data_IF_762003257385
#
_entry.id   IF_762003257385
#
_cell.length_a   1.000
_cell.length_b   1.000
_cell.length_c   1.000
_cell.angle_alpha   90.00
_cell.angle_beta   90.00
_cell.angle_gamma   90.00
#
_symmetry.space_group_name_H-M   'P 1'
#
loop_
_entity.id
_entity.type
_entity.pdbx_description
1 polymer ?
#
# COMPACT_ATOMS: atom_id res chain seq x y z
N UNK A 1 -32.95 3.12 10.49
CA UNK A 1 -32.45 3.06 11.80
C UNK A 1 -30.92 1.77 12.60
N UNK A 2 -30.30 2.50 11.65
CA UNK A 2 -28.81 1.74 11.96
C UNK A 2 -28.03 1.35 13.29
N UNK A 3 -28.58 0.38 14.06
CA UNK A 3 -28.29 0.43 15.47
C UNK A 3 -26.39 0.16 14.91
N UNK A 4 -25.54 1.25 14.96
CA UNK A 4 -23.97 1.39 15.24
C UNK A 4 -23.92 0.14 16.73
N UNK A 5 -23.59 -0.93 16.20
CA UNK A 5 -22.81 -1.64 17.33
C UNK A 5 -21.87 -1.29 17.55
N UNK A 6 -21.36 -0.52 18.30
CA UNK A 6 -20.18 -0.64 19.28
C UNK A 6 -19.82 -0.97 19.51
N UNK A 7 -18.55 -1.77 18.76
CA UNK A 7 -17.94 -3.13 18.78
C UNK A 7 -16.84 -2.35 19.66
N UNK A 8 -16.28 -2.89 20.99
CA UNK A 8 -15.07 -2.73 21.79
C UNK A 8 -13.94 -2.40 20.87
N UNK A 9 -13.08 -1.58 20.93
CA UNK A 9 -11.62 -1.24 19.99
C UNK A 9 -10.79 -2.48 20.35
N UNK A 10 -10.97 -3.36 21.14
CA UNK A 10 -9.98 -3.92 21.82
C UNK A 10 -10.86 -4.90 22.22
N UNK A 11 -10.73 -6.16 21.19
CA UNK A 11 -11.41 -7.80 21.74
C UNK A 11 -9.90 -8.50 22.39
N UNK A 12 -10.14 -9.19 23.44
CA UNK A 12 -9.04 -10.27 24.11
C UNK A 12 -8.22 -10.48 22.75
N UNK A 13 -8.73 -11.05 22.34
CA UNK A 13 -8.11 -11.85 20.46
C UNK A 13 -7.27 -10.80 20.24
N UNK A 14 -8.05 -9.52 19.75
CA UNK A 14 -7.04 -8.40 18.89
C UNK A 14 -5.69 -7.97 19.64
N UNK A 15 -6.24 -7.46 21.58
CA UNK A 15 -5.03 -6.93 22.12
C UNK A 15 -4.09 -8.29 22.20
N UNK A 16 -4.12 -9.28 22.23
CA UNK A 16 -3.14 -10.94 21.89
C UNK A 16 -2.69 -10.70 20.88
N UNK A 17 -3.14 -10.48 19.94
CA UNK A 17 -2.54 -10.62 18.44
C UNK A 17 -1.69 -9.35 18.28
N UNK A 18 -1.86 -7.93 18.54
CA UNK A 18 -0.87 -6.93 18.70
C UNK A 18 0.34 -6.63 19.58
N UNK A 19 -0.27 -7.83 20.63
CA UNK A 19 1.18 -8.00 21.85
C UNK A 19 2.25 -9.29 20.90
N UNK A 20 1.53 -10.33 20.60
CA UNK A 20 2.30 -11.22 19.67
C UNK A 20 3.11 -10.63 18.66
N UNK A 21 2.52 -9.55 17.68
CA UNK A 21 2.95 -8.97 17.03
C UNK A 21 4.40 -8.38 16.85
N UNK A 22 4.62 -7.76 18.17
CA UNK A 22 5.91 -7.66 18.74
C UNK A 22 7.02 -7.93 19.10
N UNK A 23 6.53 -9.37 19.48
CA UNK A 23 7.38 -10.97 20.10
C UNK A 23 7.79 -11.76 19.15
N UNK A 24 6.74 -12.12 18.25
CA UNK A 24 6.60 -13.14 17.28
C UNK A 24 6.21 -12.92 16.60
N UNK A 25 6.52 -12.25 15.09
CA UNK A 25 5.87 -11.97 14.20
C UNK A 25 4.78 -12.93 13.42
N UNK A 26 5.77 -13.98 13.32
CA UNK A 26 5.16 -14.92 11.91
C UNK A 26 4.50 -15.38 13.15
N UNK A 27 4.11 -15.77 14.03
CA UNK A 27 3.17 -16.53 14.57
C UNK A 27 1.91 -15.86 14.85
N UNK A 28 2.27 -14.30 15.29
CA UNK A 28 0.77 -13.36 15.41
C UNK A 28 0.04 -13.47 14.29
N UNK A 29 0.64 -13.28 12.53
CA UNK A 29 -0.20 -13.25 11.45
C UNK A 29 -0.75 -14.42 11.69
N UNK A 30 -0.44 -15.69 11.36
CA UNK A 30 -1.18 -16.68 11.86
C UNK A 30 -2.21 -16.86 12.40
N UNK A 31 -1.86 -16.46 13.83
CA UNK A 31 -3.18 -16.00 14.79
C UNK A 31 -4.48 -15.63 14.43
N UNK A 32 -3.53 -14.15 13.75
CA UNK A 32 -4.66 -13.09 13.44
C UNK A 32 -5.55 -13.29 11.96
N UNK A 33 -4.88 -14.72 11.01
CA UNK A 33 -6.10 -15.00 10.64
C UNK A 33 -7.22 -16.48 11.16
N UNK A 34 -6.86 -16.79 12.14
CA UNK A 34 -7.41 -17.72 12.70
C UNK A 34 -8.46 -16.98 13.77
N UNK A 35 -8.04 -15.87 13.94
CA UNK A 35 -9.17 -15.15 15.31
C UNK A 35 -9.93 -14.05 14.47
N UNK A 36 -9.70 -13.47 13.08
CA UNK A 36 -10.14 -12.97 12.57
C UNK A 36 -11.76 -12.68 12.74
N UNK A 37 -12.24 -11.83 13.06
CA UNK A 37 -14.03 -11.65 12.74
C UNK A 37 -14.23 -9.96 12.34
N UNK A 38 -16.01 -10.04 12.15
CA UNK A 38 -15.96 -8.29 11.91
C UNK A 38 -16.11 -7.25 12.99
N UNK A 39 -15.83 -8.00 14.31
CA UNK A 39 -15.43 -7.26 15.54
C UNK A 39 -14.06 -6.74 15.88
N UNK A 40 -12.83 -7.56 15.24
CA UNK A 40 -12.01 -7.07 15.86
C UNK A 40 -10.86 -6.83 14.14
N UNK A 41 -11.73 -7.16 12.91
CA UNK A 41 -10.64 -7.18 11.74
C UNK A 41 -9.83 -5.86 11.86
N UNK A 42 -10.07 -4.98 12.48
CA UNK A 42 -9.25 -3.26 12.05
C UNK A 42 -7.80 -3.81 13.09
N UNK A 43 -8.67 -4.11 14.06
CA UNK A 43 -7.04 -4.30 14.73
C UNK A 43 -6.19 -5.81 14.18
N UNK A 44 -6.89 -6.88 13.60
CA UNK A 44 -6.06 -7.63 13.64
C UNK A 44 -4.85 -7.18 11.97
N UNK A 45 -5.80 -6.11 10.94
CA UNK A 45 -5.23 -5.61 10.17
C UNK A 45 -3.96 -4.94 10.77
N UNK A 46 -4.30 -4.02 11.96
CA UNK A 46 -2.89 -3.57 12.31
C UNK A 46 -1.70 -4.71 13.34
N UNK A 47 -2.20 -5.59 13.85
CA UNK A 47 -1.11 -6.51 14.12
C UNK A 47 -1.03 -7.24 13.17
N UNK A 48 -1.52 -7.66 12.02
CA UNK A 48 -0.46 -8.29 10.97
C UNK A 48 0.54 -7.14 10.16
N UNK A 49 -0.12 -5.55 9.89
CA UNK A 49 1.15 -4.98 9.34
C UNK A 49 2.39 -4.49 10.18
N UNK A 50 2.18 -4.43 12.16
CA UNK A 50 3.08 -4.12 12.96
C UNK A 50 4.03 -5.65 12.61
N UNK A 51 3.50 -7.07 12.34
CA UNK A 51 4.11 -8.28 12.31
C UNK A 51 5.06 -7.81 11.08
N UNK A 52 4.59 -7.83 9.97
CA UNK A 52 5.33 -7.91 8.54
C UNK A 52 6.49 -6.39 8.88
N UNK A 53 6.07 -5.10 9.90
CA UNK A 53 7.04 -4.23 9.68
C UNK A 53 8.44 -4.37 10.45
N UNK A 54 8.04 -5.44 11.34
CA UNK A 54 9.23 -6.16 11.88
C UNK A 54 9.98 -7.27 11.79
N UNK A 55 9.23 -8.29 10.91
CA UNK A 55 10.11 -8.72 9.79
C UNK A 55 10.96 -8.36 8.94
N UNK A 56 10.54 -6.91 8.27
CA UNK A 56 11.60 -6.60 7.30
C UNK A 56 12.88 -5.49 8.00
N UNK A 57 12.38 -5.34 9.20
CA UNK A 57 13.55 -4.49 9.75
C UNK A 57 14.89 -4.87 9.63
N UNK A 58 14.34 -6.74 9.77
CA UNK A 58 15.50 -7.68 9.92
C UNK A 58 15.85 -8.14 8.31
N UNK A 59 15.61 -7.59 7.37
CA UNK A 59 15.58 -7.85 5.95
C UNK A 59 16.28 -6.71 5.55
N UNK A 60 17.37 -6.85 4.90
CA UNK A 60 18.11 -5.67 4.26
C UNK A 60 17.56 -5.30 2.75
N UNK A 61 17.71 -4.17 2.79
CA UNK A 61 17.53 -3.45 0.99
C UNK A 61 17.63 -4.48 -0.02
N UNK A 62 17.36 -4.69 -1.00
CA UNK A 62 17.28 -5.43 -2.21
C UNK A 62 17.20 -4.75 -3.71
N UNK A 63 18.61 -5.22 -4.44
CA UNK A 63 17.63 -4.35 -5.58
C UNK A 63 17.97 -3.02 -5.41
N UNK A 64 16.71 -2.64 -6.10
CA UNK A 64 16.45 -1.62 -6.53
C UNK A 64 16.74 -0.06 -5.06
N UNK A 65 16.39 -0.89 -4.21
CA UNK A 65 16.30 -0.41 -3.01
C UNK A 65 17.80 0.13 -2.72
N UNK A 66 18.16 -1.01 -2.92
CA UNK A 66 19.83 -0.97 -2.49
C UNK A 66 20.35 -0.04 -3.01
N UNK A 67 19.84 0.06 -4.51
CA UNK A 67 20.77 0.77 -5.73
C UNK A 67 19.78 2.52 -5.18
N UNK A 68 18.73 2.68 -4.49
CA UNK A 68 18.21 4.08 -4.06
C UNK A 68 18.59 4.15 -2.85
N UNK A 69 19.03 3.37 -1.93
CA UNK A 69 19.96 3.73 -0.98
C UNK A 69 21.59 4.63 -1.05
N UNK A 70 22.15 3.73 -1.97
CA UNK A 70 23.38 4.40 -2.79
C UNK A 70 22.94 5.98 -3.33
N UNK A 71 22.43 5.88 -4.28
CA UNK A 71 21.96 7.37 -5.28
C UNK A 71 21.49 8.27 -4.03
N UNK A 72 20.71 8.18 -3.18
CA UNK A 72 20.12 9.18 -2.05
C UNK A 72 20.77 9.39 -0.28
N UNK A 73 20.67 8.55 -0.14
CA UNK A 73 20.61 8.66 1.53
C UNK A 73 22.47 8.53 1.73
N UNK A 74 22.88 8.03 1.05
CA UNK A 74 24.39 7.85 0.90
C UNK A 74 25.17 8.85 0.47
N UNK A 75 24.64 9.82 -0.41
CA UNK A 75 25.45 10.79 -1.74
C UNK A 75 24.91 12.18 -1.02
N UNK A 76 23.73 11.92 -0.01
CA UNK A 76 23.40 13.62 0.30
C UNK A 76 24.51 14.01 1.46
N UNK A 77 24.89 15.08 1.37
CA UNK A 77 25.30 15.40 2.39
C UNK A 77 24.54 16.67 3.15
N UNK A 78 24.99 16.94 4.84
CA UNK A 78 24.70 18.05 4.93
C UNK A 78 24.06 19.43 4.50
N UNK A 79 24.49 19.97 3.51
CA UNK A 79 24.08 21.03 2.89
C UNK A 79 22.59 20.59 1.75
N UNK A 80 23.00 19.07 1.52
CA UNK A 80 21.72 18.88 0.41
C UNK A 80 20.72 19.55 0.44
N UNK A 81 19.52 20.31 -0.28
CA UNK A 81 18.42 21.01 0.06
C UNK A 81 16.96 19.81 -0.04
N UNK A 82 15.98 20.12 -0.19
CA UNK A 82 15.11 19.37 -0.90
C UNK A 82 14.57 19.82 -1.95
N UNK A 83 15.09 21.10 -2.73
CA UNK A 83 14.98 21.20 -4.16
C UNK A 83 15.69 20.26 -4.72
N UNK A 84 17.25 20.50 -4.20
CA UNK A 84 18.15 19.52 -5.09
C UNK A 84 18.06 17.99 -5.06
N UNK A 85 17.18 17.06 -3.86
CA UNK A 85 16.90 16.10 -3.49
C UNK A 85 15.55 15.78 -4.61
N UNK A 86 14.69 17.18 -5.23
CA UNK A 86 13.79 16.65 -5.80
C UNK A 86 14.39 17.04 -7.46
N UNK A 87 15.13 17.55 -7.64
CA UNK A 87 15.09 17.95 -9.36
C UNK A 87 15.64 16.98 -10.38
N UNK A 88 15.01 16.99 -11.32
CA UNK A 88 15.11 15.76 -12.50
C UNK A 88 14.83 14.60 -12.35
N UNK A 89 13.75 14.63 -10.94
CA UNK A 89 13.01 13.59 -10.52
C UNK A 89 11.39 13.04 -10.54
N UNK A 90 11.12 12.48 -11.09
CA UNK A 90 9.22 11.98 -11.33
C UNK A 90 9.06 11.66 -10.21
N UNK A 91 9.76 10.59 -9.45
CA UNK A 91 9.28 9.97 -8.19
C UNK A 91 9.36 10.52 -6.61
N UNK A 92 9.11 11.71 -6.55
CA UNK A 92 9.31 12.78 -6.03
C UNK A 92 9.37 12.23 -3.99
N UNK A 93 8.32 11.15 -3.69
CA UNK A 93 8.25 11.69 -2.92
C UNK A 93 9.52 10.84 -1.32
N UNK A 94 10.14 9.28 -2.75
CA UNK A 94 11.16 8.89 -2.03
C UNK A 94 12.43 9.67 -2.01
N UNK A 95 12.54 10.52 -2.68
CA UNK A 95 14.17 11.42 -2.21
C UNK A 95 14.12 12.10 -1.07
N UNK A 96 12.85 12.82 -0.53
CA UNK A 96 12.13 13.93 0.20
C UNK A 96 12.58 12.86 1.23
N UNK A 97 11.77 11.86 1.33
CA UNK A 97 11.83 10.68 2.89
C UNK A 97 13.06 10.12 2.92
N UNK A 98 14.47 9.54 2.02
CA UNK A 98 15.37 9.50 1.81
C UNK A 98 16.62 10.66 3.04
N UNK A 99 16.19 12.30 2.11
CA UNK A 99 17.09 13.22 2.96
C UNK A 99 16.88 13.49 4.09
N UNK A 100 14.94 13.37 4.34
CA UNK A 100 14.17 13.67 5.53
C UNK A 100 14.94 12.62 6.14
N UNK A 101 15.57 10.86 6.69
CA UNK A 101 15.97 9.99 6.96
C UNK A 101 17.46 10.06 7.58
N UNK A 102 18.22 10.43 6.23
CA UNK A 102 20.13 11.24 6.44
C UNK A 102 19.70 12.35 7.35
N UNK A 103 18.71 13.41 7.30
CA UNK A 103 19.02 14.84 8.36
C UNK A 103 18.07 14.15 9.42
N UNK A 104 17.74 13.05 10.06
CA UNK A 104 17.36 12.38 11.19
C UNK A 104 17.94 11.79 12.04
N UNK A 105 19.42 11.43 11.44
CA UNK A 105 19.90 10.19 11.89
C UNK A 105 19.18 8.63 11.48
N UNK A 106 17.88 8.62 11.03
CA UNK A 106 17.35 7.64 10.69
C UNK A 106 17.77 6.56 9.80
N UNK A 107 18.35 5.33 10.26
CA UNK A 107 18.69 4.64 9.42
C UNK A 107 17.79 3.89 8.02
N UNK A 108 18.57 4.07 6.84
CA UNK A 108 17.79 3.89 5.78
C UNK A 108 16.66 2.34 5.84
N UNK A 109 16.66 1.26 6.24
CA UNK A 109 16.16 0.35 6.46
C UNK A 109 14.97 0.72 7.08
N UNK A 110 14.65 1.23 7.90
CA UNK A 110 13.80 1.74 8.24
C UNK A 110 12.38 2.06 6.94
N UNK A 111 13.13 2.78 6.60
CA UNK A 111 11.92 2.82 5.40
C UNK A 111 11.10 2.10 4.47
N UNK A 112 12.05 0.67 4.19
CA UNK A 112 11.63 -0.10 3.75
C UNK A 112 10.34 -0.78 4.18
N UNK A 113 11.09 -1.06 5.49
CA UNK A 113 10.26 -1.86 6.69
C UNK A 113 8.64 -1.26 7.03
N UNK A 114 8.65 0.29 7.30
CA UNK A 114 7.39 1.22 7.08
C UNK A 114 6.62 0.92 6.09
N UNK A 115 7.67 1.06 4.86
CA UNK A 115 6.28 0.85 3.44
C UNK A 115 5.68 -0.77 3.50
N UNK A 116 6.57 -1.91 3.84
CA UNK A 116 6.22 -2.92 3.81
C UNK A 116 4.32 -2.84 5.01
N UNK A 117 4.76 -2.25 5.86
CA UNK A 117 3.57 -2.71 6.71
C UNK A 117 2.47 -1.20 6.53
N UNK A 118 2.60 -0.15 5.88
CA UNK A 118 1.97 0.70 5.63
C UNK A 118 0.99 0.01 4.53
N UNK A 119 2.27 -0.73 3.44
CA UNK A 119 1.58 -1.66 2.63
C UNK A 119 0.30 -2.57 2.63
N UNK A 120 0.70 -3.29 3.70
CA UNK A 120 0.14 -4.33 4.26
C UNK A 120 -1.79 -4.45 4.62
N UNK A 121 -1.13 -2.66 5.78
CA UNK A 121 -2.39 -2.75 6.23
C UNK A 121 -3.12 -2.04 4.97
N UNK A 122 -2.55 -1.23 4.10
CA UNK A 122 -3.96 -0.29 3.03
C UNK A 122 -4.30 -1.35 2.59
N UNK A 123 -3.62 -2.69 1.93
CA UNK A 123 -4.18 -3.98 1.19
C UNK A 123 -5.28 -4.08 2.13
N UNK A 124 -4.96 -4.84 3.47
CA UNK A 124 -6.04 -5.44 4.46
C UNK A 124 -7.01 -4.26 4.58
N UNK A 125 -6.95 -3.14 5.27
CA UNK A 125 -8.13 -2.29 5.06
C UNK A 125 -9.19 -1.76 4.02
N UNK A 126 -8.05 -2.12 2.55
CA UNK A 126 -9.17 -1.94 1.58
C UNK A 126 -10.40 -3.47 1.26
N UNK A 127 -9.54 -4.52 2.08
CA UNK A 127 -10.54 -5.58 1.86
C UNK A 127 -11.68 -5.71 2.79
N UNK A 128 -11.37 -4.65 3.98
CA UNK A 128 -12.61 -4.64 4.86
C UNK A 128 -13.09 -3.88 4.40
N UNK A 129 -12.79 -2.56 3.81
CA UNK A 129 -13.72 -1.74 3.44
C UNK A 129 -15.08 -2.84 2.61
N UNK A 130 -14.17 -3.61 1.87
CA UNK A 130 -15.52 -4.33 0.64
C UNK A 130 -16.16 -5.16 1.85
N UNK A 131 -15.45 -5.50 2.41
CA UNK A 131 -16.31 -6.62 3.07
C UNK A 131 -17.19 -6.37 4.33
N UNK A 132 -17.33 -4.97 4.52
CA UNK A 132 -18.38 -3.93 5.91
C UNK A 132 -19.75 -3.56 4.56
N UNK A 133 -18.80 -3.55 3.15
CA UNK A 133 -19.96 -3.03 2.08
C UNK A 133 -21.17 -3.77 1.65
N UNK A 134 -22.34 -3.05 1.55
CA UNK A 134 -23.51 -3.88 1.26
C UNK A 134 -23.70 -4.85 0.10
N UNK A 135 -22.31 -4.78 -0.69
CA UNK A 135 -22.20 -5.46 -2.12
C UNK A 135 -21.34 -7.10 -1.78
N UNK A 136 -21.01 -7.09 -0.51
CA UNK A 136 -20.58 -8.53 0.32
C UNK A 136 -21.37 -9.24 0.65
N UNK A 137 -21.77 -10.50 0.17
CA UNK A 137 -22.39 -11.50 0.27
C UNK A 137 -22.27 -12.91 1.03
N UNK A 138 -20.58 -12.37 1.59
CA UNK A 138 -20.17 -13.49 1.77
C UNK A 138 -20.09 -13.76 3.18
N UNK A 139 -20.34 -14.91 3.99
CA UNK A 139 -20.22 -15.18 5.24
C UNK A 139 -18.80 -15.23 5.81
N UNK A 140 -17.54 -15.65 5.09
CA UNK A 140 -16.41 -15.99 5.56
C UNK A 140 -15.36 -15.11 4.86
N UNK A 141 -15.08 -14.43 6.18
CA UNK A 141 -14.34 -12.77 5.44
C UNK A 141 -13.06 -13.16 6.20
N UNK A 142 -12.28 -14.49 6.34
CA UNK A 142 -11.07 -14.61 6.32
C UNK A 142 -10.63 -15.06 5.26
N UNK A 143 -11.03 -15.59 4.13
CA UNK A 143 -10.65 -15.86 2.76
C UNK A 143 -9.76 -14.91 1.70
N UNK A 144 -10.98 -13.53 1.82
CA UNK A 144 -10.68 -12.45 1.19
C UNK A 144 -9.42 -12.07 1.54
N UNK A 145 -9.20 -12.03 3.29
CA UNK A 145 -8.48 -11.07 3.59
C UNK A 145 -7.21 -11.78 3.73
N UNK A 146 -7.12 -13.15 3.37
CA UNK A 146 -5.77 -14.36 3.46
C UNK A 146 -5.59 -13.87 2.17
N UNK A 147 -6.49 -13.87 1.14
CA UNK A 147 -6.02 -14.04 -0.45
C UNK A 147 -5.21 -12.58 -0.67
N UNK A 148 -6.07 -10.86 0.28
CA UNK A 148 -5.21 -10.18 -0.07
C UNK A 148 -4.01 -9.78 0.55
N UNK A 149 -3.54 -10.66 1.59
CA UNK A 149 -2.33 -10.77 2.09
C UNK A 149 -1.59 -11.81 1.72
N UNK A 150 -1.95 -13.06 1.15
CA UNK A 150 -1.01 -13.28 -0.25
C UNK A 150 -0.66 -12.41 -1.36
N UNK A 151 -1.31 -12.15 -1.96
CA UNK A 151 -1.13 -10.59 -3.20
C UNK A 151 -0.53 -9.53 -2.28
N UNK A 152 -0.50 -9.94 -1.52
CA UNK A 152 0.91 -8.82 -0.65
C UNK A 152 2.19 -9.53 -0.93
N UNK A 153 2.75 -9.42 -2.72
CA UNK A 153 3.97 -9.98 -2.89
C UNK A 153 4.63 -9.82 -1.88
N UNK A 154 5.17 -9.79 -0.63
CA UNK A 154 6.35 -9.53 0.41
C UNK A 154 7.45 -9.61 -0.57
N UNK A 155 7.75 -10.41 -1.82
CA UNK A 155 9.18 -10.35 -2.28
C UNK A 155 9.32 -8.94 -3.48
N UNK A 156 7.83 -9.10 -4.31
CA UNK A 156 8.31 -7.72 -5.37
C UNK A 156 8.12 -6.60 -4.53
N UNK A 157 7.75 -6.44 -2.97
CA UNK A 157 7.78 -5.22 -2.38
C UNK A 157 8.99 -5.24 -2.22
N UNK A 158 9.91 -6.08 -1.74
CA UNK A 158 11.63 -5.79 -1.59
C UNK A 158 12.02 -5.67 -3.04
N UNK A 159 11.38 -5.66 -4.09
CA UNK A 159 12.75 -5.66 -5.66
C UNK A 159 12.05 -4.04 -5.65
N UNK A 160 10.60 -3.71 -5.67
CA UNK A 160 9.90 -2.26 -5.82
C UNK A 160 9.52 -1.57 -5.34
N UNK A 161 9.67 -1.44 -3.84
CA UNK A 161 9.02 -0.73 -3.26
C UNK A 161 7.87 0.81 -3.47
N UNK A 162 8.61 1.18 -4.26
CA UNK A 162 8.11 2.66 -4.82
C UNK A 162 6.52 2.13 -5.73
N UNK A 163 6.43 1.73 -6.25
CA UNK A 163 5.58 1.01 -7.60
C UNK A 163 4.94 0.14 -6.26
N UNK A 164 4.99 -0.56 -5.38
CA UNK A 164 4.21 -1.02 -4.72
C UNK A 164 3.56 -0.41 -3.44
N UNK A 165 4.11 1.11 -2.82
CA UNK A 165 2.96 1.51 -2.22
C UNK A 165 2.39 2.52 -2.96
N UNK A 166 2.75 2.88 -4.23
CA UNK A 166 1.54 3.89 -5.15
C UNK A 166 0.49 2.78 -5.61
N UNK A 167 0.90 1.54 -5.62
CA UNK A 167 -0.35 0.48 -6.22
C UNK A 167 -1.56 0.73 -4.46
N UNK A 168 -0.81 0.26 -3.75
CA UNK A 168 -1.79 0.53 -2.46
C UNK A 168 -2.01 1.51 -2.08
N UNK A 169 -1.75 2.54 -2.21
CA UNK A 169 -2.25 3.86 -1.74
C UNK A 169 -3.24 4.33 -3.15
N UNK A 170 -3.22 4.45 -4.18
CA UNK A 170 -3.86 4.34 -4.93
C UNK A 170 -5.42 3.11 -5.15
N UNK A 171 -5.24 2.14 -4.86
CA UNK A 171 -5.91 0.82 -4.22
C UNK A 171 -7.03 1.22 -2.90
N UNK A 172 -6.36 1.78 -1.83
CA UNK A 172 -7.13 2.06 -1.02
C UNK A 172 -7.97 3.32 -1.09
N UNK A 173 -7.39 4.62 -2.19
CA UNK A 173 -7.91 5.74 -2.51
C UNK A 173 -9.36 5.18 -3.09
N UNK A 174 -9.37 4.67 -4.57
CA UNK A 174 -10.44 3.95 -4.91
C UNK A 174 -11.33 3.21 -4.20
N UNK A 175 -10.83 2.19 -3.05
CA UNK A 175 -12.20 1.72 -2.15
C UNK A 175 -13.10 2.87 -1.39
N UNK A 176 -12.19 3.94 -0.47
CA UNK A 176 -12.06 5.03 -0.03
C UNK A 176 -13.69 5.51 -0.87
N UNK A 177 -13.43 6.05 -1.84
CA UNK A 177 -14.21 6.75 -3.05
C UNK A 177 -15.17 5.96 -3.13
N UNK A 178 -15.50 4.60 -3.25
CA UNK A 178 -16.69 3.68 -3.83
C UNK A 178 -17.39 3.25 -2.87
N UNK A 179 -16.60 3.19 -1.27
CA UNK A 179 -17.49 2.22 -0.41
C UNK A 179 -17.67 3.30 0.63
N UNK A 180 -16.59 4.15 1.40
CA UNK A 180 -16.42 4.70 2.41
C UNK A 180 -17.05 6.11 2.12
N UNK A 181 -17.55 6.85 1.04
CA UNK A 181 -17.54 8.10 0.57
C UNK A 181 -16.49 9.43 1.14
N UNK A 182 -15.37 9.06 1.38
CA UNK A 182 -14.64 10.30 2.01
C UNK A 182 -13.99 10.76 0.96
N UNK A 183 -14.25 11.40 0.11
CA UNK A 183 -13.69 12.10 -1.03
C UNK A 183 -12.80 12.63 -0.79
N UNK A 184 -12.34 13.72 0.00
CA UNK A 184 -11.18 14.34 0.56
C UNK A 184 -10.00 13.32 0.56
N UNK A 185 -9.98 12.55 1.31
CA UNK A 185 -8.82 11.54 1.80
C UNK A 185 -8.87 10.63 0.68
N UNK A 186 -10.10 10.09 -0.41
CA UNK A 186 -9.18 8.75 -1.48
C UNK A 186 -8.53 9.93 -2.57
N UNK A 187 -9.22 11.59 -2.68
CA UNK A 187 -8.09 12.20 -3.59
C UNK A 187 -6.56 12.34 -2.79
N UNK A 188 -6.50 12.60 -1.90
CA UNK A 188 -5.20 12.51 -0.92
C UNK A 188 -4.12 11.58 -1.19
N UNK A 189 -5.28 10.02 -0.70
CA UNK A 189 -4.22 8.79 -1.56
C UNK A 189 -3.95 8.43 -3.08
N UNK A 190 -4.86 8.99 -3.68
CA UNK A 190 -4.61 8.83 -4.89
C UNK A 190 -3.74 9.75 -5.84
N UNK A 191 -3.51 11.07 -5.31
CA UNK A 191 -2.40 11.73 -5.72
C UNK A 191 -0.76 11.75 -4.81
N UNK A 192 -1.49 11.02 -4.09
CA UNK A 192 0.00 10.77 -3.04
C UNK A 192 0.66 9.62 -3.76
N UNK A 193 -0.30 8.53 -4.14
CA UNK A 193 0.22 7.23 -5.11
C UNK A 193 1.09 7.86 -6.51
N UNK A 194 0.75 8.75 -7.43
CA UNK A 194 1.52 9.69 -8.02
C UNK A 194 2.48 10.28 -7.61
N UNK A 195 2.36 10.89 -6.34
CA UNK A 195 3.92 11.42 -6.02
C UNK A 195 5.29 10.10 -5.47
N UNK A 196 4.40 9.03 -5.19
CA UNK A 196 5.52 7.74 -5.10
C UNK A 196 5.54 7.04 -6.19
N UNK A 197 4.70 7.08 -7.71
CA UNK A 197 5.56 6.52 -8.23
C UNK A 197 4.41 7.52 -9.93
N UNK A 198 5.06 7.51 -10.79
CA UNK A 198 3.97 8.56 -11.85
C UNK A 198 3.38 7.61 -12.69
N UNK A 199 3.76 5.99 -12.87
CA UNK A 199 2.60 5.31 -13.26
C UNK A 199 1.79 5.66 -12.66
N UNK A 200 1.56 5.99 -11.77
CA UNK A 200 -0.35 5.67 -11.35
C UNK A 200 -1.28 7.03 -11.90
N UNK A 201 -0.35 7.92 -12.27
CA UNK A 201 -1.31 8.74 -13.24
C UNK A 201 -2.25 8.19 -14.60
N UNK A 202 -1.34 6.80 -14.71
CA UNK A 202 -2.45 6.14 -15.83
C UNK A 202 -3.89 5.75 -15.07
N UNK A 203 -3.63 5.02 -14.41
CA UNK A 203 -4.65 4.03 -13.54
C UNK A 203 -5.74 5.36 -12.87
N UNK A 204 -5.21 6.31 -12.36
CA UNK A 204 -5.89 7.60 -11.62
C UNK A 204 -6.61 8.32 -12.99
N UNK A 205 -6.04 8.69 -14.36
CA UNK A 205 -7.13 9.08 -15.47
C UNK A 205 -7.86 7.96 -15.87
N UNK A 206 -7.33 6.73 -16.03
CA UNK A 206 -8.43 5.81 -15.90
C UNK A 206 -9.87 5.92 -15.43
N UNK A 207 -9.51 5.70 -14.08
CA UNK A 207 -10.45 5.66 -12.61
C UNK A 207 -11.61 7.06 -12.45
N UNK A 208 -11.01 8.20 -12.85
CA UNK A 208 -11.81 9.30 -13.50
C UNK A 208 -12.52 9.90 -15.07
N UNK A 209 -11.93 8.98 -16.02
CA UNK A 209 -12.38 8.26 -16.79
C UNK A 209 -13.32 7.81 -16.68
N UNK A 210 -13.40 6.53 -15.92
CA UNK A 210 -14.65 5.45 -16.31
C UNK A 210 -15.97 5.93 -15.38
N UNK A 211 -15.91 7.20 -14.42
CA UNK A 211 -17.35 8.33 -14.28
C UNK A 211 -17.96 8.82 -15.49
N UNK A 212 -16.94 8.81 -16.68
CA UNK A 212 -17.95 9.87 -17.98
C UNK A 212 -18.02 8.79 -18.90
N UNK A 213 -17.40 7.74 -19.25
CA UNK A 213 -17.40 6.88 -20.17
C UNK A 213 -17.95 5.06 -19.50
N UNK A 214 -19.09 5.09 -19.71
CA UNK A 214 -19.48 3.44 -19.92
C UNK A 214 -19.64 2.64 -20.95
N UNK A 215 -18.03 2.10 -20.55
CA UNK A 215 -17.52 1.26 -21.32
C UNK A 215 -18.29 -0.60 -21.12
N UNK A 216 -18.84 -0.71 -22.43
CA UNK A 216 -19.16 -2.69 -22.18
C UNK A 216 -18.17 -3.42 -21.78
N UNK A 217 -18.67 -4.50 -21.01
CA UNK A 217 -17.60 -5.54 -20.54
C UNK A 217 -17.14 -5.72 -22.23
N UNK A 218 -17.79 -6.10 -23.30
CA UNK A 218 -17.23 -6.72 -23.87
C UNK A 218 -15.92 -5.93 -24.67
N UNK A 219 -15.60 -4.75 -24.75
CA UNK A 219 -14.65 -4.02 -24.63
C UNK A 219 -13.49 -4.02 -24.10
N UNK A 220 -13.39 -4.37 -22.72
CA UNK A 220 -12.08 -4.65 -21.48
C UNK A 220 -11.04 -5.10 -22.44
N UNK A 221 -11.19 -6.77 -23.16
CA UNK A 221 -9.80 -7.04 -23.81
C UNK A 221 -9.21 -6.60 -24.67
N UNK A 222 -9.92 -5.46 -25.76
CA UNK A 222 -10.34 -4.80 -26.41
C UNK A 222 -8.70 -3.76 -25.61
N UNK A 223 -9.29 -2.99 -24.99
CA UNK A 223 -8.71 -1.75 -24.14
C UNK A 223 -7.60 -2.42 -23.24
N UNK A 224 -7.22 -3.96 -22.75
CA UNK A 224 -6.43 -4.47 -22.36
C UNK A 224 -4.45 -4.90 -23.54
N UNK A 225 -5.34 -5.27 -24.70
CA UNK A 225 -4.52 -5.13 -25.77
C UNK A 225 -3.90 -4.01 -26.27
N UNK A 226 -4.82 -2.65 -26.47
CA UNK A 226 -4.34 -1.45 -26.73
C UNK A 226 -3.45 -0.86 -25.79
N UNK A 227 -3.78 -1.17 -24.07
CA UNK A 227 -2.94 -0.77 -23.09
C UNK A 227 -1.81 -1.64 -22.86
N UNK A 228 -1.53 -2.76 -23.66
CA UNK A 228 -0.25 -3.38 -23.94
C UNK A 228 0.58 -3.02 -24.86
N UNK A 229 -0.11 -2.71 -26.12
CA UNK A 229 0.91 -2.10 -26.79
C UNK A 229 1.48 -0.71 -26.70
N UNK A 230 0.87 0.10 -26.25
CA UNK A 230 0.90 1.50 -25.76
C UNK A 230 2.38 1.50 -24.83
N UNK A 231 1.91 0.23 -23.51
CA UNK A 231 3.16 0.47 -22.57
C UNK A 231 4.11 -0.88 -23.25
N UNK A 232 3.82 -1.19 -24.62
CA UNK A 232 5.58 -1.49 -24.63
C UNK A 232 6.32 -0.45 -25.89
N UNK A 233 5.65 -0.06 -26.61
CA UNK A 233 6.24 1.11 -27.35
C UNK A 233 6.24 2.14 -26.25
N UNK A 234 5.76 2.84 -25.34
CA UNK A 234 6.04 3.64 -24.81
C UNK A 234 7.90 3.66 -24.07
N UNK A 235 7.73 2.22 -23.69
CA UNK A 235 8.86 1.41 -23.22
C UNK A 235 10.11 1.71 -23.77
N UNK A 236 9.96 1.89 -25.00
CA UNK A 236 10.98 2.08 -25.74
C UNK A 236 11.91 3.29 -25.73
N UNK A 237 10.62 4.17 -25.22
CA UNK A 237 11.42 5.55 -25.33
C UNK A 237 11.46 6.12 -23.94
N UNK A 238 11.64 5.38 -22.75
CA UNK A 238 11.59 5.49 -21.48
C UNK A 238 12.55 5.18 -20.88
N UNK A 239 13.13 3.72 -21.54
CA UNK A 239 14.48 3.14 -21.40
C UNK A 239 15.92 3.89 -22.00
#
# INVERSE_FOLDING_TARGET
>A
MTKLVKGTMFSKSGALCLFLSLLFPIGAIILSFCLVNKKNIRVINIAIAISVFAIFTTIPPYQDLYRRYLDTYLSYSDFTTYADAISGHVDILMYVIALFLKRNDIPFYIFPAVQAGVVTYLFLSSTKDVIESEYYDGDNIKLPLFISFLFINLIAGALGLRFYIAVALFTKGVTIYLFNRRLALSFILMISAAFFHFSMLLPIFAFIGSRFVRIKTSFVPVFFVIGFIFGSLILTYII
#
